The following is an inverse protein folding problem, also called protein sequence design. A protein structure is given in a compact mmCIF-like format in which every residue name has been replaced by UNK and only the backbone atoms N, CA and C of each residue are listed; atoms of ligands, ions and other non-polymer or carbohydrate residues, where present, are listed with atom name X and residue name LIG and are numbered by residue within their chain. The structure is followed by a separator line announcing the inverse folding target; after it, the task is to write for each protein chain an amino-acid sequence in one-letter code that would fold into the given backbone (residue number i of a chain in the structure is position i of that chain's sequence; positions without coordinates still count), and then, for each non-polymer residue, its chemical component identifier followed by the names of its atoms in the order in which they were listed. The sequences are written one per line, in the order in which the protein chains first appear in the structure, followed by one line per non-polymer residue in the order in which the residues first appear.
data_IF_993115938944
#
_entry.id   IF_993115938944
#
_cell.length_a   1.000
_cell.length_b   1.000
_cell.length_c   1.000
_cell.angle_alpha   90.00
_cell.angle_beta   90.00
_cell.angle_gamma   90.00
#
_symmetry.space_group_name_H-M   'P 1'
#
loop_
_entity.id
_entity.type
_entity.pdbx_description
1 polymer ?
#
# COMPACT_ATOMS: atom_id res chain seq x y z
N UNK A 1 2.81 5.46 -21.15
CA UNK A 1 2.17 5.32 -20.09
C UNK A 1 1.32 7.01 -20.44
N UNK A 2 0.54 6.71 -20.55
CA UNK A 2 -1.12 7.57 -19.94
C UNK A 2 -0.36 8.68 -18.84
N UNK A 3 -0.81 9.45 -18.48
CA UNK A 3 -0.83 10.12 -17.10
C UNK A 3 -2.32 9.48 -16.31
N UNK A 4 -2.74 8.94 -17.14
CA UNK A 4 -4.36 8.44 -16.13
C UNK A 4 -3.56 6.75 -16.13
N UNK A 5 -2.97 6.03 -16.54
CA UNK A 5 -2.18 4.66 -16.66
C UNK A 5 -1.94 4.95 -15.07
N UNK A 6 -0.78 5.66 -15.15
CA UNK A 6 0.51 5.91 -13.77
C UNK A 6 -0.93 5.79 -12.70
N UNK A 7 -1.86 7.11 -12.83
CA UNK A 7 -2.59 7.28 -11.15
C UNK A 7 -3.29 6.18 -11.05
N UNK A 8 -4.39 5.46 -12.08
CA UNK A 8 -4.78 4.11 -11.93
C UNK A 8 -3.77 2.94 -11.48
N UNK A 9 -2.49 3.20 -11.82
CA UNK A 9 -1.75 1.90 -10.81
C UNK A 9 -1.35 2.00 -9.53
N UNK A 10 -1.15 3.01 -9.18
CA UNK A 10 -1.21 3.81 -7.40
C UNK A 10 -2.89 3.38 -7.11
N UNK A 11 -3.53 3.93 -7.67
CA UNK A 11 -5.11 3.21 -6.80
C UNK A 11 -5.14 2.11 -6.90
N UNK A 12 -5.05 0.96 -7.27
CA UNK A 12 -4.73 -0.24 -7.72
C UNK A 12 -4.64 -1.58 -6.31
N UNK A 13 -2.76 -0.75 -6.65
CA UNK A 13 -2.40 -1.45 -5.58
C UNK A 13 -2.63 -0.62 -4.31
N UNK A 14 -2.93 0.34 -4.37
CA UNK A 14 -2.66 0.91 -2.79
C UNK A 14 -4.69 0.12 -2.21
N UNK A 15 -5.79 0.12 -3.39
CA UNK A 15 -6.87 -0.27 -3.12
C UNK A 15 -6.67 -1.95 -2.51
N UNK A 16 -6.26 -2.79 -3.55
CA UNK A 16 -5.60 -4.32 -3.26
C UNK A 16 -5.21 -4.34 -1.81
N UNK A 17 -4.33 -3.70 -1.85
CA UNK A 17 -3.52 -3.86 -0.17
C UNK A 17 -4.41 -3.33 1.01
N UNK A 18 -5.00 -2.70 0.88
CA UNK A 18 -5.98 -1.99 1.46
C UNK A 18 -7.27 -3.09 2.13
N UNK A 19 -7.60 -3.54 0.72
CA UNK A 19 -8.93 -4.54 0.57
C UNK A 19 -8.28 -5.66 1.76
N UNK A 20 -6.95 -6.36 1.48
CA UNK A 20 -5.96 -7.69 2.03
C UNK A 20 -5.81 -6.58 3.41
N UNK A 21 -5.31 -6.34 3.91
CA UNK A 21 -5.48 -5.29 5.13
C UNK A 21 -7.02 -5.52 5.97
N UNK A 22 -7.48 -4.76 5.63
CA UNK A 22 -9.06 -5.57 6.44
C UNK A 22 -9.30 -6.60 6.30
N UNK A 23 -9.22 -7.50 5.26
CA UNK A 23 -9.77 -8.97 5.76
C UNK A 23 -8.73 -9.74 5.97
N UNK A 24 -7.33 -9.22 6.44
CA UNK A 24 -6.53 -9.78 7.33
C UNK A 24 -7.09 -9.34 8.82
N UNK A 25 -6.77 -8.04 9.52
CA UNK A 25 -7.14 -7.74 10.72
C UNK A 25 -8.82 -7.96 11.09
N UNK A 26 -9.66 -8.04 10.28
CA UNK A 26 -11.30 -8.15 10.50
C UNK A 26 -11.32 -9.39 11.14
N UNK A 27 -10.79 -10.09 10.05
CA UNK A 27 -10.83 -12.04 10.15
C UNK A 27 -10.36 -11.71 11.63
N UNK A 28 -8.95 -11.39 12.01
CA UNK A 28 -8.51 -11.53 13.20
C UNK A 28 -9.10 -11.09 14.66
N UNK A 29 -9.84 -10.27 14.18
CA UNK A 29 -10.96 -9.89 15.30
C UNK A 29 -11.75 -10.39 16.04
N UNK A 30 -12.27 -10.72 14.61
CA UNK A 30 -14.03 -11.95 14.90
C UNK A 30 -13.65 -13.64 15.47
N UNK A 31 -12.42 -13.86 14.53
CA UNK A 31 -11.85 -15.14 14.43
C UNK A 31 -11.13 -15.45 15.78
N UNK A 32 -9.98 -14.54 16.15
CA UNK A 32 -9.23 -14.57 16.88
C UNK A 32 -8.12 -15.96 16.19
N UNK A 33 -8.05 -15.97 15.11
CA UNK A 33 -7.01 -17.01 14.50
C UNK A 33 -5.90 -16.39 14.19
N UNK A 34 -4.88 -16.67 14.58
CA UNK A 34 -3.65 -16.35 14.33
C UNK A 34 -2.98 -16.61 12.57
N UNK A 35 -3.81 -16.98 12.15
CA UNK A 35 -3.42 -17.28 10.48
C UNK A 35 -3.47 -16.17 10.04
N UNK A 36 -4.93 -14.96 10.44
CA UNK A 36 -4.93 -14.02 10.08
C UNK A 36 -4.32 -12.80 10.56
N UNK A 37 -3.20 -13.11 11.80
CA UNK A 37 -2.57 -12.07 11.86
C UNK A 37 -0.98 -11.93 11.22
N UNK A 38 -0.37 -13.69 11.05
CA UNK A 38 0.88 -13.46 10.67
C UNK A 38 0.35 -13.47 9.01
N UNK A 39 -0.54 -14.01 8.51
CA UNK A 39 -1.25 -13.60 7.24
C UNK A 39 -0.76 -11.87 6.95
N UNK A 40 -1.41 -11.55 8.10
CA UNK A 40 -1.63 -9.83 8.04
C UNK A 40 -0.01 -8.91 7.41
N UNK A 41 0.89 -9.34 8.86
CA UNK A 41 2.06 -8.66 8.73
C UNK A 41 2.89 -9.40 7.71
N UNK A 42 2.79 -10.53 6.93
CA UNK A 42 3.36 -10.89 6.13
C UNK A 42 2.80 -9.79 4.67
N UNK A 43 1.53 -9.63 4.76
CA UNK A 43 0.93 -8.78 3.69
C UNK A 43 1.34 -7.23 3.60
N UNK A 44 1.81 -7.33 5.10
CA UNK A 44 1.97 -5.67 5.24
C UNK A 44 4.05 -5.53 4.90
N UNK A 45 5.00 -6.86 4.68
CA UNK A 45 6.13 -6.33 4.29
C UNK A 45 6.00 -6.34 2.73
N UNK A 46 5.14 -7.31 2.40
CA UNK A 46 5.00 -7.67 0.35
C UNK A 46 4.62 -6.08 0.12
N UNK A 47 3.28 -5.53 0.57
CA UNK A 47 2.50 -4.52 0.43
C UNK A 47 3.60 -3.41 0.49
N UNK A 48 4.56 -3.26 1.77
CA UNK A 48 5.57 -2.11 1.90
C UNK A 48 6.68 -2.12 0.65
N UNK A 49 7.05 -3.45 0.61
CA UNK A 49 8.18 -3.57 -0.86
C UNK A 49 7.88 -2.92 -2.15
N UNK A 50 6.34 -3.70 -2.33
CA UNK A 50 5.89 -3.24 -3.88
C UNK A 50 5.52 -1.82 -3.64
N UNK A 51 5.13 -1.15 -2.83
CA UNK A 51 4.74 0.02 -2.41
C UNK A 51 6.34 1.14 -3.05
N UNK A 52 7.09 0.89 -2.18
CA UNK A 52 8.63 1.35 -2.25
C UNK A 52 9.24 1.25 -3.60
N UNK A 53 9.18 0.09 -4.41
CA UNK A 53 9.80 -0.02 -5.73
C UNK A 53 8.91 0.72 -6.76
N UNK A 54 7.74 0.93 -6.57
CA UNK A 54 6.47 1.68 -7.69
C UNK A 54 6.97 2.84 -7.08
N UNK A 55 6.75 3.95 -6.03
CA UNK A 55 7.47 5.35 -5.83
C UNK A 55 8.88 5.47 -6.55
N UNK A 56 9.59 4.22 -6.26
CA UNK A 56 10.88 3.98 -6.79
C UNK A 56 10.97 4.65 -8.11
N UNK A 57 10.20 3.83 -9.14
CA UNK A 57 9.73 3.63 -10.35
C UNK A 57 9.59 4.91 -10.68
N UNK A 58 8.33 5.66 -10.16
CA UNK A 58 7.56 6.66 -10.27
C UNK A 58 8.62 7.93 -10.41
N UNK A 59 9.48 8.02 -9.45
CA UNK A 59 10.59 8.99 -8.79
C UNK A 59 11.47 9.38 -10.17
N UNK A 60 12.18 8.29 -10.65
CA UNK A 60 13.10 7.83 -11.90
C UNK A 60 12.57 8.03 -12.98
N UNK A 61 11.03 7.68 -13.19
CA UNK A 61 10.59 8.28 -14.41
C UNK A 61 10.05 9.70 -14.12
N UNK A 62 9.60 10.49 -13.22
CA UNK A 62 9.39 11.33 -12.72
C UNK A 62 10.17 12.65 -12.92
N UNK A 63 11.29 12.11 -12.91
CA UNK A 63 12.84 13.21 -12.98
C UNK A 63 13.62 12.91 -14.33
N UNK A 64 12.76 11.90 -15.30
CA UNK A 64 13.23 12.29 -16.82
C UNK A 64 12.25 12.97 -17.51
N UNK A 65 11.07 13.17 -16.93
CA UNK A 65 9.88 13.40 -17.66
C UNK A 65 9.23 14.33 -17.15
N UNK A 66 9.43 16.31 -17.30
CA UNK A 66 8.89 16.81 -16.53
C UNK A 66 7.22 17.14 -16.72
N UNK A 67 6.53 17.18 -17.39
CA UNK A 67 5.52 17.09 -18.37
C UNK A 67 4.50 15.99 -17.79
N UNK A 68 4.92 14.85 -17.05
CA UNK A 68 4.46 13.91 -16.37
C UNK A 68 4.62 13.73 -14.83
N UNK A 69 5.87 14.79 -14.79
CA UNK A 69 5.84 14.69 -13.01
C UNK A 69 5.17 14.97 -11.76
N UNK A 70 4.11 15.60 -12.11
CA UNK A 70 2.82 15.75 -11.49
C UNK A 70 1.84 15.05 -11.12
N UNK A 71 1.97 13.99 -12.68
CA UNK A 71 0.89 12.80 -12.23
C UNK A 71 1.92 11.99 -11.40
N UNK A 72 3.47 11.78 -11.52
CA UNK A 72 3.96 10.54 -10.54
C UNK A 72 4.09 11.07 -9.18
N UNK A 73 4.03 12.36 -8.92
CA UNK A 73 3.88 12.69 -7.86
C UNK A 73 2.83 12.51 -6.86
N UNK A 74 1.53 12.81 -7.66
CA UNK A 74 0.25 11.97 -7.29
C UNK A 74 -0.26 10.82 -7.00
N UNK A 75 0.44 10.20 -8.00
CA UNK A 75 0.35 8.60 -7.71
C UNK A 75 1.48 8.30 -6.74
N UNK A 76 2.44 9.09 -6.62
CA UNK A 76 3.22 8.67 -5.54
C UNK A 76 2.51 8.61 -3.80
N UNK A 77 1.98 9.82 -3.81
CA UNK A 77 0.92 10.52 -2.72
C UNK A 77 -0.10 9.86 -2.09
N UNK A 78 -0.90 8.72 -3.06
CA UNK A 78 -1.66 7.78 -3.25
C UNK A 78 -1.16 6.52 -2.22
N UNK A 79 0.40 5.90 -2.87
CA UNK A 79 0.73 4.99 -2.33
C UNK A 79 1.34 4.94 -1.32
N UNK A 80 1.42 6.60 -0.81
CA UNK A 80 2.85 7.05 0.49
C UNK A 80 1.33 6.66 1.24
N UNK A 81 -0.04 7.16 1.28
CA UNK A 81 -1.22 6.59 2.11
C UNK A 81 -1.31 5.52 2.88
N UNK A 82 -0.97 4.38 1.94
CA UNK A 82 -0.57 2.98 2.58
C UNK A 82 -0.05 2.82 3.58
N UNK A 83 1.44 3.76 4.05
CA UNK A 83 1.90 3.25 4.93
C UNK A 83 1.88 3.79 6.14
N UNK A 84 1.09 5.09 6.46
CA UNK A 84 0.32 5.12 7.79
C UNK A 84 -0.36 4.43 7.84
N UNK A 85 -1.68 3.81 6.97
CA UNK A 85 -2.99 2.83 7.03
C UNK A 85 -2.23 1.55 7.90
N UNK A 86 -1.17 0.90 7.18
CA UNK A 86 -0.23 -0.33 7.32
C UNK A 86 -0.06 0.10 8.86
N UNK A 87 1.11 0.92 9.58
CA UNK A 87 1.31 1.47 10.69
C UNK A 87 0.22 1.21 11.47
N UNK A 88 -1.27 1.80 11.18
CA UNK A 88 -1.90 1.60 12.17
C UNK A 88 -2.76 0.56 12.36
N UNK A 89 -2.93 -0.29 11.27
CA UNK A 89 -3.05 -1.72 11.35
C UNK A 89 -2.11 -2.47 12.24
N UNK A 90 -1.00 -2.26 12.57
CA UNK A 90 0.39 -2.91 12.98
C UNK A 90 0.38 -2.68 14.47
N UNK A 91 -0.16 -1.49 15.09
CA UNK A 91 -0.68 -1.16 16.43
C UNK A 91 -2.10 -1.50 16.63
N UNK A 92 -2.99 -1.58 16.09
CA UNK A 92 -4.50 -2.61 16.51
C UNK A 92 -3.88 -3.91 16.39
N UNK A 93 -3.36 -4.06 15.97
CA UNK A 93 -3.07 -5.76 15.82
C UNK A 93 -1.75 -6.34 17.09
N UNK A 94 -1.37 -5.40 17.41
CA UNK A 94 -0.32 -4.97 18.97
C UNK A 94 -0.91 -5.09 20.35
N UNK A 95 -1.89 -4.53 20.06
CA UNK A 95 -2.59 -4.14 21.21
C UNK A 95 -3.59 -5.22 21.29
N UNK A 96 -3.89 -6.09 19.99
CA UNK A 96 -5.40 -7.11 20.41
C UNK A 96 -4.18 -8.09 20.23
N UNK A 97 -3.20 -8.36 20.55
CA UNK A 97 -2.62 -9.57 20.85
C UNK A 97 -2.18 -9.48 22.82
#
# INVERSE_FOLDING_TARGET
MENRDIIVLGKLVFGVSFLLGNICLFGYLFTKDQVFASSGYLLLIYATMLNLLIVLGLLIYGLFNETKRKACLKSILILSINIPIAVFYALIGINLM
#
